data_IF_144745177591
#
_entry.id   IF_144745177591
#
_cell.length_a   1.000
_cell.length_b   1.000
_cell.length_c   1.000
_cell.angle_alpha   90.00
_cell.angle_beta   90.00
_cell.angle_gamma   90.00
#
_symmetry.space_group_name_H-M   'P 1'
#
loop_
_entity.id
_entity.type
_entity.pdbx_description
1 polymer ?
#
# COMPACT_ATOMS: atom_id res chain seq x y z
N UNK A 1 -28.70 -2.29 -19.45
CA UNK A 1 -30.09 -2.38 -19.30
C UNK A 1 -31.07 -3.52 -18.52
N UNK A 2 -31.36 -2.86 -17.18
CA UNK A 2 -32.75 -3.28 -17.14
C UNK A 2 -33.18 -2.24 -16.21
N UNK A 3 -34.20 -2.07 -15.95
CA UNK A 3 -35.37 -0.35 -15.44
C UNK A 3 -35.97 -0.61 -14.08
N UNK A 4 -36.01 0.25 -13.33
CA UNK A 4 -36.75 0.54 -11.88
C UNK A 4 -36.96 1.98 -12.22
N UNK A 5 -37.77 2.58 -12.80
CA UNK A 5 -39.55 2.75 -12.36
C UNK A 5 -39.68 3.38 -11.06
N UNK A 6 -40.82 4.16 -10.96
CA UNK A 6 -41.90 5.00 -10.25
C UNK A 6 -41.37 5.39 -8.92
N UNK A 7 -41.24 6.99 -8.86
CA UNK A 7 -41.81 7.61 -7.71
C UNK A 7 -43.46 7.73 -7.65
N UNK A 8 -43.74 7.09 -6.44
CA UNK A 8 -45.35 7.70 -6.16
C UNK A 8 -45.56 8.45 -4.90
N UNK A 9 -45.72 9.20 -5.35
CA UNK A 9 -46.54 10.74 -4.26
C UNK A 9 -47.46 10.12 -3.22
N UNK A 10 -47.47 10.17 -2.34
CA UNK A 10 -48.98 10.00 -1.46
C UNK A 10 -49.00 10.67 -0.21
N UNK A 11 -49.58 11.94 -0.08
CA UNK A 11 -49.77 12.57 0.97
C UNK A 11 -50.91 10.88 2.27
N UNK A 12 -50.45 11.29 3.54
CA UNK A 12 -52.11 10.79 3.89
C UNK A 12 -51.81 11.52 5.37
N UNK A 13 -52.70 12.01 6.05
CA UNK A 13 -53.11 13.18 6.87
C UNK A 13 -52.56 12.21 8.49
N UNK A 14 -52.14 13.02 9.38
CA UNK A 14 -51.67 12.68 10.76
C UNK A 14 -53.02 12.84 11.38
N UNK A 15 -53.79 12.33 12.02
CA UNK A 15 -54.74 12.02 12.98
C UNK A 15 -54.31 11.80 14.68
N UNK A 16 -54.02 13.04 15.43
CA UNK A 16 -53.27 13.18 16.79
C UNK A 16 -54.51 12.56 17.33
N UNK A 17 -54.80 10.78 17.71
CA UNK A 17 -55.28 10.44 18.62
C UNK A 17 -55.08 8.73 18.67
N UNK A 18 -54.37 8.85 19.17
CA UNK A 18 -53.74 7.03 19.81
C UNK A 18 -52.11 7.19 20.49
N UNK A 19 -52.19 8.00 21.16
CA UNK A 19 -50.71 7.88 22.14
C UNK A 19 -51.46 7.97 23.85
N UNK A 20 -52.07 6.69 23.95
CA UNK A 20 -51.66 6.33 25.16
C UNK A 20 -52.29 4.51 25.04
N UNK A 21 -51.66 3.96 24.45
CA UNK A 21 -52.08 2.19 25.14
C UNK A 21 -50.73 0.98 23.88
N UNK A 22 -49.11 2.17 23.78
CA UNK A 22 -48.15 1.23 23.66
C UNK A 22 -46.80 1.61 24.48
N UNK A 23 -47.44 2.35 25.70
CA UNK A 23 -46.08 2.70 26.80
C UNK A 23 -45.47 0.95 27.61
N UNK A 24 -46.60 0.10 27.64
CA UNK A 24 -45.89 -0.84 28.43
C UNK A 24 -45.57 -2.18 27.21
N UNK A 25 -44.91 -2.05 25.92
CA UNK A 25 -43.88 -2.74 25.77
C UNK A 25 -42.70 -1.92 25.25
N UNK A 26 -41.56 -1.56 26.26
CA UNK A 26 -40.44 -1.26 26.81
C UNK A 26 -39.87 -1.90 27.03
N UNK A 27 -38.60 -1.96 27.16
CA UNK A 27 -37.66 -2.73 27.15
C UNK A 27 -37.40 -4.46 27.00
N UNK A 28 -37.23 -4.52 26.29
CA UNK A 28 -36.91 -6.20 25.49
C UNK A 28 -35.69 -6.07 24.68
N UNK A 29 -35.64 -5.38 23.51
CA UNK A 29 -35.83 -5.57 22.20
C UNK A 29 -34.24 -4.12 21.68
N UNK A 30 -33.85 -4.16 22.14
CA UNK A 30 -32.05 -3.46 22.22
C UNK A 30 -31.07 -3.90 22.36
N UNK A 31 -30.83 -5.11 22.82
CA UNK A 31 -29.70 -5.72 22.75
C UNK A 31 -28.68 -6.73 21.79
N UNK A 32 -29.03 -6.55 20.98
CA UNK A 32 -28.78 -8.25 19.83
C UNK A 32 -27.95 -7.37 18.84
N UNK A 33 -27.11 -6.94 18.68
CA UNK A 33 -25.94 -7.39 17.71
C UNK A 33 -25.82 -5.36 16.69
N UNK A 34 -24.56 -4.99 17.72
CA UNK A 34 -23.87 -4.33 16.75
C UNK A 34 -22.49 -5.34 17.28
N UNK A 35 -22.67 -6.51 16.98
CA UNK A 35 -21.42 -7.22 16.62
C UNK A 35 -20.81 -6.42 14.99
N UNK A 36 -19.89 -5.57 14.98
CA UNK A 36 -19.53 -4.89 14.20
C UNK A 36 -18.54 -6.42 13.11
N UNK A 37 -19.21 -5.97 12.02
CA UNK A 37 -18.78 -7.27 11.01
C UNK A 37 -17.03 -7.03 10.99
N UNK A 38 -16.48 -7.84 12.03
CA UNK A 38 -15.02 -7.68 11.70
C UNK A 38 -15.02 -8.57 10.75
N UNK A 39 -14.49 -7.81 9.60
CA UNK A 39 -13.48 -8.13 8.55
C UNK A 39 -13.09 -9.66 8.02
N UNK A 40 -13.46 -10.68 8.27
CA UNK A 40 -12.89 -11.94 8.52
C UNK A 40 -12.00 -11.55 7.23
N UNK A 41 -10.64 -12.00 7.73
CA UNK A 41 -9.52 -11.90 6.98
C UNK A 41 -9.31 -13.32 6.12
N UNK A 42 -9.49 -13.31 4.60
CA UNK A 42 -9.60 -14.25 3.95
C UNK A 42 -8.35 -15.14 4.12
N UNK A 43 -8.55 -16.12 4.11
CA UNK A 43 -7.70 -17.23 3.68
C UNK A 43 -7.57 -18.08 2.45
N UNK A 44 -6.62 -18.24 1.73
CA UNK A 44 -6.31 -19.24 0.59
C UNK A 44 -5.41 -20.46 0.60
N UNK A 45 -6.22 -21.63 -0.15
CA UNK A 45 -5.11 -22.88 -0.09
C UNK A 45 -4.12 -22.84 -0.66
N UNK A 46 -3.20 -23.45 -0.67
CA UNK A 46 -1.72 -23.24 -1.36
C UNK A 46 -2.01 -23.70 -2.80
N UNK A 47 -2.57 -24.83 -3.09
CA UNK A 47 -2.98 -25.56 -4.29
C UNK A 47 -3.44 -24.27 -5.03
N UNK A 48 -4.69 -24.05 -4.24
CA UNK A 48 -5.68 -22.74 -5.12
C UNK A 48 -4.53 -21.62 -5.80
N UNK A 49 -3.77 -21.16 -4.80
CA UNK A 49 -2.64 -20.10 -5.67
C UNK A 49 -2.03 -21.09 -6.07
N UNK A 50 -1.62 -21.49 -6.50
CA UNK A 50 -0.27 -22.19 -7.34
C UNK A 50 -0.83 -22.80 -8.85
N UNK A 51 -1.83 -22.79 -8.56
CA UNK A 51 -3.04 -23.06 -9.92
C UNK A 51 -3.16 -21.32 -10.88
N UNK A 52 -3.28 -20.43 -9.45
CA UNK A 52 -3.88 -19.10 -10.07
C UNK A 52 -2.69 -18.57 -10.55
N UNK A 53 -1.28 -18.64 -9.96
CA UNK A 53 -0.39 -18.79 -10.69
C UNK A 53 0.21 -19.40 -11.96
N UNK A 54 -0.32 -20.34 -11.91
CA UNK A 54 0.12 -20.69 -13.73
C UNK A 54 -0.61 -19.79 -14.38
N UNK A 55 -1.85 -19.83 -14.08
CA UNK A 55 -3.10 -18.95 -14.99
C UNK A 55 -2.29 -17.61 -15.38
N UNK A 56 -2.01 -17.22 -14.07
CA UNK A 56 -1.41 -15.70 -14.26
C UNK A 56 0.04 -15.72 -15.03
N UNK A 57 0.92 -16.09 -15.07
CA UNK A 57 2.09 -16.54 -15.70
C UNK A 57 1.68 -16.87 -17.18
N UNK A 58 0.89 -17.90 -17.74
CA UNK A 58 0.17 -17.77 -18.78
C UNK A 58 -0.72 -16.91 -19.73
N UNK A 59 -1.32 -16.15 -18.73
CA UNK A 59 -2.09 -14.81 -19.36
C UNK A 59 -0.39 -13.95 -20.03
N UNK A 60 0.38 -13.90 -18.92
CA UNK A 60 1.76 -12.97 -19.22
C UNK A 60 2.19 -13.36 -20.36
N UNK A 61 2.36 -14.45 -20.90
CA UNK A 61 2.95 -15.43 -21.51
C UNK A 61 2.30 -15.23 -23.19
N UNK A 62 0.98 -15.15 -23.17
CA UNK A 62 0.05 -14.52 -24.07
C UNK A 62 -0.07 -12.94 -24.92
N UNK A 63 -0.04 -11.81 -23.55
CA UNK A 63 -0.05 -10.40 -23.87
C UNK A 63 1.22 -10.03 -23.61
N UNK A 64 2.16 -10.32 -23.07
CA UNK A 64 3.33 -10.19 -23.39
C UNK A 64 4.71 -10.43 -24.23
N UNK A 65 5.05 -9.41 -24.86
CA UNK A 65 6.51 -9.67 -25.71
C UNK A 65 7.04 -9.72 -24.65
N UNK A 66 8.05 -10.98 -25.10
CA UNK A 66 9.17 -11.39 -24.26
C UNK A 66 8.94 -11.37 -23.49
N UNK A 67 7.93 -12.35 -22.25
CA UNK A 67 7.92 -12.65 -21.11
C UNK A 67 9.68 -13.18 -20.67
N UNK A 68 9.83 -13.93 -21.21
CA UNK A 68 11.46 -15.36 -21.17
C UNK A 68 12.32 -13.75 -21.09
N UNK A 69 12.45 -12.61 -21.17
CA UNK A 69 14.11 -12.03 -21.87
C UNK A 69 14.72 -12.25 -20.79
N UNK A 70 14.60 -11.82 -19.58
CA UNK A 70 15.48 -11.66 -18.39
C UNK A 70 15.14 -12.98 -17.41
N UNK A 71 14.62 -13.79 -17.62
CA UNK A 71 14.77 -15.40 -17.08
C UNK A 71 14.18 -16.30 -17.92
N UNK A 72 14.86 -17.68 -17.51
CA UNK A 72 14.59 -18.66 -18.64
C UNK A 72 13.21 -18.97 -17.84
N UNK A 73 12.28 -19.63 -19.02
CA UNK A 73 11.20 -20.18 -18.47
C UNK A 73 11.26 -21.64 -17.67
N UNK A 74 11.73 -22.06 -17.46
CA UNK A 74 12.48 -23.23 -16.72
C UNK A 74 12.82 -22.60 -15.39
N UNK A 75 13.82 -21.69 -15.41
CA UNK A 75 14.26 -20.76 -14.23
C UNK A 75 12.79 -20.37 -13.23
N UNK A 76 12.02 -19.28 -13.71
CA UNK A 76 10.70 -18.76 -13.12
C UNK A 76 10.16 -19.85 -12.63
N UNK A 77 9.73 -21.36 -13.17
CA UNK A 77 9.03 -22.09 -12.31
C UNK A 77 9.57 -22.54 -11.97
N UNK A 78 11.30 -23.11 -11.67
CA UNK A 78 11.54 -23.42 -10.18
C UNK A 78 11.58 -22.73 -9.19
N UNK A 79 11.57 -21.01 -9.66
CA UNK A 79 11.48 -19.90 -8.30
C UNK A 79 10.02 -20.04 -7.52
N UNK A 80 9.18 -20.28 -8.42
CA UNK A 80 7.90 -20.11 -7.86
C UNK A 80 7.52 -21.40 -7.51
N UNK A 81 7.95 -22.45 -7.55
CA UNK A 81 8.13 -23.72 -6.63
C UNK A 81 8.46 -23.46 -5.02
N UNK A 82 9.96 -23.11 -5.62
CA UNK A 82 10.73 -22.56 -3.89
C UNK A 82 9.80 -21.21 -3.22
N UNK A 83 8.97 -20.27 -3.63
CA UNK A 83 8.38 -19.45 -3.42
C UNK A 83 7.11 -19.99 -2.82
N UNK A 84 6.74 -21.30 -3.52
CA UNK A 84 5.24 -21.79 -2.85
C UNK A 84 5.54 -22.84 -1.32
N UNK A 85 6.86 -23.74 -1.91
CA UNK A 85 7.41 -24.62 -0.96
C UNK A 85 8.14 -23.62 0.34
N UNK A 86 7.82 -22.46 0.39
CA UNK A 86 8.38 -22.17 1.63
C UNK A 86 7.25 -21.62 2.48
N UNK A 87 5.82 -21.27 1.93
CA UNK A 87 4.26 -21.40 2.55
C UNK A 87 3.70 -22.56 3.22
N UNK A 88 3.02 -22.26 4.30
CA UNK A 88 1.88 -23.21 4.57
C UNK A 88 0.88 -23.72 4.10
N UNK A 89 0.38 -24.71 3.88
CA UNK A 89 -0.84 -25.21 3.09
C UNK A 89 -2.07 -23.99 3.21
N UNK A 90 -2.20 -23.47 4.00
CA UNK A 90 -2.74 -22.02 4.24
C UNK A 90 -2.68 -20.89 4.48
N UNK A 91 -2.59 -19.45 3.72
CA UNK A 91 -2.24 -18.05 4.12
C UNK A 91 -3.44 -17.11 3.65
N UNK A 92 -2.63 -16.17 4.48
CA UNK A 92 -3.90 -14.92 4.45
C UNK A 92 -3.54 -14.26 3.18
N UNK A 93 -4.57 -13.10 3.11
CA UNK A 93 -4.77 -12.31 1.96
C UNK A 93 -3.73 -11.84 1.71
N UNK A 94 -2.77 -11.21 2.71
CA UNK A 94 -1.57 -10.54 2.16
C UNK A 94 0.02 -11.21 2.04
N UNK A 95 -0.23 -12.14 2.64
CA UNK A 95 0.70 -13.19 2.16
C UNK A 95 0.25 -14.14 0.71
N UNK A 96 -0.98 -14.47 0.29
CA UNK A 96 -0.94 -14.53 -0.90
C UNK A 96 -0.86 -13.60 -1.78
N UNK A 97 -1.17 -12.56 -1.50
CA UNK A 97 -0.55 -11.15 -2.62
C UNK A 97 0.84 -11.26 -2.55
N UNK A 98 2.04 -10.95 -1.49
CA UNK A 98 2.93 -10.72 -1.81
C UNK A 98 3.69 -12.13 -2.33
N UNK A 99 3.24 -13.33 -2.77
CA UNK A 99 3.93 -14.74 -3.40
C UNK A 99 3.31 -14.33 -4.65
N UNK A 100 2.47 -13.80 -5.27
CA UNK A 100 2.20 -13.53 -6.34
C UNK A 100 2.94 -12.23 -7.12
N UNK A 101 2.71 -11.46 -6.17
CA UNK A 101 4.00 -10.40 -6.34
C UNK A 101 5.00 -10.87 -6.86
N UNK A 102 5.75 -11.51 -6.27
CA UNK A 102 7.05 -11.81 -5.67
C UNK A 102 7.51 -12.77 -7.52
N UNK A 103 6.64 -13.68 -7.25
CA UNK A 103 6.28 -14.68 -9.20
C UNK A 103 6.44 -13.45 -10.44
N UNK A 104 5.58 -12.59 -10.26
CA UNK A 104 5.40 -11.75 -11.00
C UNK A 104 6.72 -10.70 -11.50
N UNK A 105 6.75 -10.66 -10.56
CA UNK A 105 8.83 -9.61 -9.76
C UNK A 105 9.23 -10.14 -10.84
N UNK A 106 9.46 -11.65 -11.15
CA UNK A 106 10.77 -12.86 -11.62
C UNK A 106 10.95 -11.86 -12.95
N UNK A 107 10.15 -11.55 -13.41
CA UNK A 107 10.09 -11.46 -15.31
C UNK A 107 10.63 -10.09 -15.22
N UNK A 108 10.13 -9.36 -14.30
CA UNK A 108 11.46 -7.84 -14.21
C UNK A 108 11.08 -7.18 -15.09
N UNK A 109 9.58 -6.84 -15.60
CA UNK A 109 9.36 -5.54 -16.31
C UNK A 109 8.38 -4.74 -15.25
N UNK A 110 8.37 -3.70 -15.30
CA UNK A 110 7.94 -2.83 -14.43
C UNK A 110 6.21 -2.72 -14.92
N UNK A 111 5.92 -3.12 -16.04
CA UNK A 111 4.23 -3.00 -16.19
C UNK A 111 3.66 -4.54 -16.31
N UNK A 112 4.57 -5.55 -15.42
CA UNK A 112 3.76 -6.95 -14.95
C UNK A 112 3.76 -6.48 -13.20
N UNK A 113 2.67 -6.56 -12.98
CA UNK A 113 2.60 -6.78 -11.38
C UNK A 113 0.85 -7.73 -11.32
N UNK A 114 0.47 -8.01 -9.63
CA UNK A 114 -0.27 -7.64 -9.24
C UNK A 114 -1.19 -6.73 -8.90
N UNK A 115 -2.40 -6.38 -9.79
CA UNK A 115 -2.83 -5.37 -9.23
C UNK A 115 -3.24 -4.85 -8.37
N UNK A 116 -4.08 -4.01 -7.03
CA UNK A 116 -4.29 -4.01 -6.16
C UNK A 116 -5.81 -4.61 -5.57
N UNK A 117 -5.39 -5.56 -4.75
CA UNK A 117 -6.52 -6.04 -4.12
C UNK A 117 -7.25 -5.66 -2.94
N UNK A 118 -8.95 -5.31 -3.53
CA UNK A 118 -9.69 -3.99 -2.65
C UNK A 118 -9.63 -4.69 -1.16
N UNK A 119 -9.66 -5.68 -0.67
CA UNK A 119 -9.75 -6.13 0.62
C UNK A 119 -8.66 -5.62 1.26
N UNK A 120 -7.52 -5.84 0.81
CA UNK A 120 -5.96 -5.49 1.18
C UNK A 120 -5.94 -3.99 1.52
N UNK A 121 -6.26 -3.03 0.43
CA UNK A 121 -6.23 -1.17 0.43
C UNK A 121 -7.39 -0.89 1.43
N UNK A 122 -8.56 -1.33 1.38
CA UNK A 122 -9.34 -1.38 2.70
C UNK A 122 -8.97 -1.71 4.09
N UNK A 123 -7.95 -3.17 4.16
CA UNK A 123 -7.39 -3.21 5.36
C UNK A 123 -6.31 -2.28 5.87
N UNK A 124 -5.70 -1.47 4.62
CA UNK A 124 -4.87 -1.03 5.29
C UNK A 124 -5.48 0.35 5.61
N UNK A 125 -6.00 1.26 4.95
CA UNK A 125 -7.17 2.52 4.86
C UNK A 125 -7.54 2.39 6.45
N UNK A 126 -7.80 1.44 6.96
CA UNK A 126 -8.77 0.92 8.15
C UNK A 126 -7.51 0.92 9.49
N UNK A 127 -6.36 0.89 8.99
CA UNK A 127 -5.28 0.41 9.78
C UNK A 127 -4.84 1.71 10.52
N UNK A 128 -3.49 1.66 11.43
CA UNK A 128 -2.89 2.31 11.88
C UNK A 128 -1.75 2.42 10.97
N UNK A 129 -1.40 3.78 10.62
CA UNK A 129 0.10 3.99 9.21
C UNK A 129 1.05 4.29 9.88
N UNK A 130 1.92 3.40 9.70
CA UNK A 130 3.36 4.07 10.01
C UNK A 130 3.68 5.05 9.33
N UNK A 131 4.00 6.00 10.68
CA UNK A 131 4.04 7.57 10.56
C UNK A 131 5.30 8.57 10.25
N UNK A 132 6.34 7.95 9.75
CA UNK A 132 7.54 8.05 9.23
C UNK A 132 8.01 7.73 7.73
N UNK A 133 8.16 8.94 6.99
CA UNK A 133 8.95 8.52 5.70
C UNK A 133 9.77 8.63 5.35
N UNK A 134 10.68 7.26 4.55
CA UNK A 134 12.28 6.53 4.94
C UNK A 134 12.32 7.11 3.45
N UNK A 135 13.19 7.25 3.32
CA UNK A 135 14.48 7.37 2.02
C UNK A 135 15.68 6.08 1.95
N UNK A 136 16.11 5.35 1.42
CA UNK A 136 17.46 4.44 1.15
C UNK A 136 18.40 5.51 0.92
N UNK A 137 20.02 5.25 0.91
CA UNK A 137 21.39 5.85 0.78
C UNK A 137 21.94 4.77 0.42
N UNK A 138 22.35 5.08 -0.64
CA UNK A 138 23.69 4.01 -1.00
C UNK A 138 23.30 2.86 -1.63
N UNK A 139 24.18 2.08 -2.51
CA UNK A 139 23.93 0.85 -3.29
C UNK A 139 22.78 -0.11 -2.20
N UNK A 140 23.20 -0.05 -0.82
CA UNK A 140 22.85 -1.23 -0.33
C UNK A 140 22.03 -0.85 0.63
N UNK A 141 20.86 0.38 0.29
CA UNK A 141 19.53 0.86 0.96
C UNK A 141 19.80 1.27 2.36
N UNK A 142 20.51 1.80 2.59
CA UNK A 142 20.74 2.35 4.05
C UNK A 142 19.78 2.96 4.52
N UNK A 143 18.34 2.72 5.48
CA UNK A 143 17.29 3.34 5.98
C UNK A 143 17.43 4.58 6.22
N UNK A 144 17.09 5.83 6.06
CA UNK A 144 17.02 7.20 6.75
C UNK A 144 16.19 7.61 6.70
N UNK A 145 14.93 8.18 7.76
CA UNK A 145 14.08 8.57 8.07
C UNK A 145 13.96 10.28 7.77
N UNK A 146 13.39 10.41 6.50
CA UNK A 146 12.95 11.76 5.71
C UNK A 146 12.20 12.80 6.33
N UNK A 147 11.08 12.12 7.01
CA UNK A 147 10.37 13.20 7.66
C UNK A 147 9.53 11.82 8.77
N UNK A 148 9.04 12.98 9.63
CA UNK A 148 8.00 12.12 10.62
C UNK A 148 6.52 12.95 10.64
N UNK A 149 5.57 12.47 9.79
CA UNK A 149 4.37 12.37 9.97
C UNK A 149 3.42 12.89 11.31
N UNK A 150 3.57 12.28 12.44
CA UNK A 150 3.02 12.19 13.36
C UNK A 150 3.15 13.31 14.13
N UNK A 151 2.31 13.57 15.04
CA UNK A 151 2.22 15.21 15.45
C UNK A 151 3.48 15.04 17.34
N UNK A 152 4.53 14.12 17.03
CA UNK A 152 5.19 14.24 17.82
C UNK A 152 6.42 14.27 17.61
N UNK A 153 7.57 15.11 17.92
CA UNK A 153 8.65 15.67 17.36
C UNK A 153 9.68 14.82 17.68
N UNK A 154 9.79 13.38 18.50
CA UNK A 154 11.21 12.67 19.57
C UNK A 154 11.72 12.51 17.81
N UNK A 155 11.20 11.89 16.92
CA UNK A 155 12.21 11.39 15.72
C UNK A 155 12.51 12.11 15.03
N UNK A 156 13.72 12.93 14.43
CA UNK A 156 14.50 13.88 13.13
C UNK A 156 14.64 13.30 12.34
N UNK A 157 14.38 13.83 11.62
CA UNK A 157 14.89 13.53 9.70
C UNK A 157 16.44 13.41 9.88
N UNK A 158 16.83 12.51 8.83
CA UNK A 158 18.33 11.98 9.22
C UNK A 158 18.71 11.12 10.03
N UNK A 159 17.84 10.87 11.04
CA UNK A 159 18.10 9.63 11.39
C UNK A 159 18.50 8.01 10.59
N UNK A 160 18.59 7.16 11.27
CA UNK A 160 19.31 6.02 10.67
C UNK A 160 17.72 4.99 11.17
N UNK A 161 17.23 4.30 10.71
CA UNK A 161 16.14 3.38 10.98
C UNK A 161 16.68 1.83 10.78
N UNK A 162 17.07 1.53 11.90
CA UNK A 162 17.62 0.03 11.77
C UNK A 162 16.57 -1.07 12.22
N UNK A 163 15.58 -0.60 13.00
CA UNK A 163 14.33 -2.13 12.97
C UNK A 163 12.82 -0.94 13.22
N UNK A 164 11.88 -2.05 12.93
CA UNK A 164 10.60 -1.91 13.11
C UNK A 164 10.18 -3.26 13.76
N UNK A 165 9.30 -3.44 14.85
CA UNK A 165 8.83 -4.38 15.76
C UNK A 165 9.76 -5.64 15.96
N UNK A 166 11.56 -4.99 15.74
CA UNK A 166 12.15 -6.25 16.07
C UNK A 166 12.55 -6.57 14.40
N UNK A 167 11.87 -5.75 13.02
CA UNK A 167 12.45 -6.78 12.16
C UNK A 167 13.18 -5.30 11.39
N UNK A 168 14.50 -6.32 11.21
CA UNK A 168 15.38 -5.16 10.37
C UNK A 168 14.53 -4.44 8.74
N UNK A 169 14.93 -3.18 9.50
CA UNK A 169 14.40 -2.25 8.61
C UNK A 169 14.93 -2.50 6.94
N UNK A 170 16.29 -2.61 6.83
CA UNK A 170 16.91 -2.92 5.17
C UNK A 170 16.53 -4.04 4.59
N UNK A 171 16.23 -5.32 5.37
CA UNK A 171 15.63 -6.46 4.98
C UNK A 171 14.28 -6.04 4.70
N UNK A 172 13.45 -5.46 5.37
CA UNK A 172 11.86 -4.82 4.69
C UNK A 172 12.02 -4.23 4.28
N UNK A 173 13.08 -3.41 3.22
CA UNK A 173 13.17 -2.49 2.00
C UNK A 173 13.49 -3.82 0.92
N UNK A 174 14.24 -4.84 1.42
CA UNK A 174 14.74 -5.63 0.23
C UNK A 174 13.95 -6.64 -0.35
N UNK A 175 12.59 -7.17 0.84
CA UNK A 175 11.68 -7.65 0.85
C UNK A 175 10.38 -6.87 0.03
N UNK A 176 10.25 -5.30 0.12
CA UNK A 176 9.82 -4.74 -0.49
C UNK A 176 10.02 -4.84 -2.29
N UNK A 177 11.36 -4.89 -2.36
CA UNK A 177 11.87 -4.45 -3.88
C UNK A 177 11.49 -6.12 -4.46
N UNK A 178 11.52 -6.89 -3.86
CA UNK A 178 11.37 -8.28 -4.10
C UNK A 178 9.68 -8.29 -4.76
N UNK A 179 9.18 -7.40 -4.37
CA UNK A 179 7.61 -7.76 -5.25
C UNK A 179 7.42 -6.95 -6.16
N UNK A 180 8.83 -6.53 -6.61
CA UNK A 180 8.36 -5.48 -7.54
C UNK A 180 9.30 -5.84 -8.80
N UNK A 181 9.13 -5.74 -10.26
CA UNK A 181 9.85 -5.58 -11.31
C UNK A 181 10.11 -4.60 -11.70
N UNK A 182 11.02 -4.36 -13.04
CA UNK A 182 11.83 -3.24 -13.46
C UNK A 182 13.28 -2.92 -13.07
N UNK A 183 13.89 -2.35 -13.12
CA UNK A 183 15.04 -1.61 -13.02
C UNK A 183 15.35 -1.30 -11.24
N UNK A 184 16.55 -1.66 -10.86
CA UNK A 184 16.71 -1.43 -9.09
C UNK A 184 16.31 -0.11 -8.80
N UNK A 185 16.56 1.21 -9.51
CA UNK A 185 15.70 2.72 -8.99
C UNK A 185 14.56 2.59 -9.31
N UNK A 186 13.45 2.05 -10.03
CA UNK A 186 12.29 1.92 -9.92
C UNK A 186 11.79 0.75 -8.49
N UNK A 187 12.36 0.19 -8.39
CA UNK A 187 11.38 -1.00 -7.50
C UNK A 187 12.26 0.00 -5.92
N UNK A 188 13.08 0.26 -6.07
CA UNK A 188 13.83 0.97 -4.44
C UNK A 188 12.74 2.30 -4.63
N UNK A 189 12.48 3.25 -5.64
CA UNK A 189 11.02 4.24 -5.44
C UNK A 189 10.10 4.22 -5.16
N UNK A 190 9.89 2.59 -5.37
CA UNK A 190 8.32 2.19 -5.01
C UNK A 190 8.26 1.80 -4.05
N UNK A 191 9.35 0.95 -3.65
CA UNK A 191 9.25 0.33 -2.08
C UNK A 191 8.95 2.12 -1.15
N UNK A 192 10.05 2.84 -1.43
CA UNK A 192 10.10 4.18 -0.65
C UNK A 192 8.82 4.98 -0.38
N UNK A 193 8.09 4.97 -1.99
CA UNK A 193 6.67 5.83 -1.90
C UNK A 193 5.64 4.81 -1.18
N UNK A 194 6.04 3.41 -0.73
CA UNK A 194 4.64 2.82 -0.47
C UNK A 194 5.25 1.74 0.70
N UNK A 195 6.19 2.80 1.57
CA UNK A 195 6.67 1.64 2.32
C UNK A 195 5.86 1.19 3.58
N UNK A 196 5.00 2.00 4.02
CA UNK A 196 4.47 1.66 5.07
C UNK A 196 3.35 0.77 4.43
N UNK A 197 2.49 0.89 3.38
CA UNK A 197 1.56 -0.04 2.56
C UNK A 197 2.35 -1.75 2.78
N UNK A 198 3.84 -1.81 2.21
CA UNK A 198 4.62 -3.11 2.58
C UNK A 198 4.64 -3.16 3.78
N UNK A 199 4.74 -2.36 4.84
CA UNK A 199 4.90 -2.81 6.36
C UNK A 199 3.47 -3.79 6.58
N UNK A 200 2.62 -3.37 6.38
CA UNK A 200 0.75 -3.43 6.04
C UNK A 200 1.10 -5.06 5.78
N UNK A 201 1.18 -5.10 4.87
CA UNK A 201 1.60 -6.78 3.76
C UNK A 201 2.13 -7.43 4.56
N UNK A 202 3.51 -6.94 5.35
CA UNK A 202 4.28 -8.06 6.01
C UNK A 202 3.76 -8.03 7.44
N UNK A 203 2.39 -7.98 7.81
CA UNK A 203 2.06 -8.09 8.97
C UNK A 203 2.81 -7.09 10.31
N UNK A 204 3.09 -6.12 9.87
CA UNK A 204 3.54 -5.14 10.90
C UNK A 204 2.52 -3.86 10.89
N UNK A 205 2.20 -3.94 11.89
CA UNK A 205 1.19 -3.12 12.91
C UNK A 205 1.75 -2.30 13.74
N UNK A 206 0.82 -1.19 14.01
CA UNK A 206 1.13 -0.38 15.16
C UNK A 206 0.41 -1.50 16.44
N UNK A 207 1.20 -0.96 17.36
CA UNK A 207 2.07 0.28 18.16
C UNK A 207 3.41 -0.15 18.00
N UNK A 208 3.97 0.75 16.66
CA UNK A 208 5.40 0.42 16.18
C UNK A 208 6.62 1.09 16.82
N UNK A 209 6.96 -0.12 17.19
CA UNK A 209 8.52 0.02 18.26
C UNK A 209 9.33 -0.21 17.06
N UNK A 210 10.17 0.98 17.31
CA UNK A 210 11.14 1.55 16.20
C UNK A 210 12.31 1.26 16.88
N UNK A 211 13.73 1.17 16.37
CA UNK A 211 14.78 1.54 16.83
C UNK A 211 15.70 2.18 15.93
N UNK A 212 16.48 3.33 16.08
CA UNK A 212 16.99 4.21 15.06
C UNK A 212 18.00 4.95 15.67
N UNK A 213 19.48 5.19 15.11
CA UNK A 213 20.37 6.03 15.37
C UNK A 213 19.92 7.33 15.55
N UNK A 214 20.60 8.14 16.03
CA UNK A 214 20.82 9.44 15.98
C UNK A 214 22.00 10.06 16.13
N UNK A 215 22.90 10.32 15.36
CA UNK A 215 25.07 10.17 15.60
C UNK A 215 24.98 9.00 15.97
N UNK A 216 25.41 8.87 17.00
CA UNK A 216 26.36 7.60 17.40
C UNK A 216 25.04 6.76 18.65
N UNK A 217 24.21 7.40 19.16
CA UNK A 217 23.06 7.19 19.96
C UNK A 217 22.21 6.28 19.19
N UNK A 218 21.88 4.98 19.88
CA UNK A 218 20.84 4.07 19.43
C UNK A 218 19.47 4.13 20.66
N UNK A 219 18.36 4.87 19.61
CA UNK A 219 17.17 5.24 20.54
C UNK A 219 16.51 4.16 20.02
N UNK A 220 15.26 4.45 20.91
CA UNK A 220 13.99 3.39 20.93
C UNK A 220 12.62 3.80 21.27
N UNK A 221 12.20 3.97 20.69
CA UNK A 221 10.26 4.87 20.58
C UNK A 221 9.42 3.56 20.49
N UNK A 222 8.29 4.10 20.82
CA UNK A 222 6.73 3.35 20.50
C UNK A 222 5.83 4.48 20.06
N UNK A 223 5.51 4.23 18.66
CA UNK A 223 4.85 5.13 18.08
C UNK A 223 3.33 4.33 17.49
N UNK A 224 2.43 5.30 18.04
CA UNK A 224 0.88 4.52 17.93
C UNK A 224 0.25 4.52 16.43
N UNK A 225 0.95 5.05 15.15
CA UNK A 225 0.69 5.03 14.02
C UNK A 225 -0.39 6.21 13.65
N UNK A 226 -0.66 6.57 12.68
CA UNK A 226 -1.46 7.67 12.24
C UNK A 226 -3.15 7.09 11.55
N UNK A 227 -3.98 7.73 11.84
CA UNK A 227 -4.93 7.50 10.47
C UNK A 227 -4.47 7.46 9.29
N UNK A 228 -5.30 6.87 8.33
CA UNK A 228 -4.95 7.22 6.72
C UNK A 228 -5.43 8.30 6.61
N UNK A 229 -6.23 9.11 6.56
CA UNK A 229 -6.68 10.55 6.51
C UNK A 229 -5.93 11.39 6.84
N UNK A 230 -5.47 11.15 8.27
CA UNK A 230 -3.93 12.66 8.68
C UNK A 230 -2.23 11.58 7.98
N UNK A 231 -2.42 10.58 7.22
CA UNK A 231 -1.14 10.27 6.70
C UNK A 231 -1.41 10.85 5.24
N UNK A 232 -2.51 10.60 4.80
CA UNK A 232 -2.60 11.19 3.19
C UNK A 232 -2.29 13.04 3.83
N UNK A 233 -3.05 13.93 4.42
CA UNK A 233 -2.94 15.19 4.67
C UNK A 233 -1.78 15.57 5.20
N UNK A 234 -1.00 14.58 5.69
CA UNK A 234 0.43 14.72 6.18
C UNK A 234 1.28 14.86 4.56
N UNK A 235 1.00 13.93 4.45
CA UNK A 235 1.63 13.74 2.94
C UNK A 235 1.23 14.50 1.48
N UNK A 236 0.33 15.66 1.75
CA UNK A 236 0.12 16.02 0.51
C UNK A 236 1.26 17.29 0.55
N UNK A 237 1.83 17.53 1.55
CA UNK A 237 3.14 18.58 1.88
C UNK A 237 4.04 18.30 0.58
N UNK A 238 4.39 17.16 0.87
CA UNK A 238 6.03 16.42 -0.01
C UNK A 238 5.55 17.00 -1.68
N UNK A 239 4.34 17.39 -2.22
CA UNK A 239 3.68 17.32 -3.77
C UNK A 239 5.07 18.11 -4.52
N UNK A 240 5.23 17.49 -5.75
CA UNK A 240 6.42 18.17 -6.33
C UNK A 240 5.75 18.31 -7.47
N UNK A 241 5.83 19.41 -8.18
CA UNK A 241 4.95 20.03 -9.26
C UNK A 241 5.63 18.86 -10.64
N UNK A 242 4.81 18.86 -11.12
CA UNK A 242 5.32 17.37 -12.77
C UNK A 242 6.09 18.40 -13.41
N UNK A 243 5.76 19.87 -13.35
CA UNK A 243 7.18 20.30 -14.30
C UNK A 243 6.83 21.86 -13.45
N UNK A 244 8.76 22.57 -13.61
CA UNK A 244 8.96 23.78 -12.85
C UNK A 244 10.13 24.17 -13.81
N UNK A 245 10.02 25.77 -14.29
CA UNK A 245 10.67 26.54 -14.78
C UNK A 245 11.30 27.56 -13.96
N UNK A 246 12.81 27.58 -14.10
CA UNK A 246 13.77 28.72 -13.84
C UNK A 246 15.11 29.33 -14.51
N UNK A 247 15.36 30.19 -14.69
CA UNK A 247 16.65 30.67 -15.38
C UNK A 247 17.36 30.96 -13.92
N UNK A 248 18.74 30.09 -14.17
CA UNK A 248 19.84 30.33 -13.81
C UNK A 248 20.99 31.20 -14.14
N UNK A 249 21.58 31.39 -13.58
CA UNK A 249 22.87 32.42 -13.62
C UNK A 249 23.39 32.20 -14.97
N UNK A 250 23.83 33.10 -15.84
CA UNK A 250 23.94 33.52 -17.25
C UNK A 250 22.90 33.43 -18.11
N UNK A 251 21.67 33.30 -17.80
CA UNK A 251 20.47 33.19 -18.73
C UNK A 251 20.44 31.49 -19.09
N UNK A 252 20.78 30.82 -18.35
CA UNK A 252 20.37 29.11 -18.70
C UNK A 252 18.99 28.91 -17.95
N UNK A 253 18.08 28.78 -19.01
CA UNK A 253 16.65 28.19 -18.79
C UNK A 253 17.15 26.55 -18.38
N UNK A 254 16.15 26.50 -16.80
CA UNK A 254 16.29 25.19 -16.24
C UNK A 254 14.96 24.60 -16.21
N UNK A 255 14.15 23.79 -16.63
CA UNK A 255 13.13 22.85 -16.76
C UNK A 255 13.74 21.58 -15.49
N UNK A 256 12.75 21.43 -14.69
CA UNK A 256 12.58 20.55 -14.01
C UNK A 256 11.38 19.73 -14.06
N UNK A 257 11.50 18.26 -14.83
CA UNK A 257 10.54 17.21 -15.14
C UNK A 257 10.28 15.80 -14.54
N UNK A 258 9.08 15.98 -13.54
CA UNK A 258 8.94 15.11 -12.87
C UNK A 258 8.48 13.74 -13.40
N UNK A 259 7.01 14.04 -13.88
CA UNK A 259 5.94 13.60 -14.69
C UNK A 259 5.36 13.76 -15.95
N UNK A 260 5.03 12.51 -16.52
CA UNK A 260 4.60 12.85 -17.91
C UNK A 260 3.03 13.44 -17.97
N UNK A 261 2.12 14.06 -16.84
CA UNK A 261 0.88 14.29 -16.39
C UNK A 261 0.68 15.67 -16.41
N UNK A 262 -0.66 15.75 -17.42
CA UNK A 262 -1.26 17.37 -17.12
C UNK A 262 -0.38 18.15 -18.94
N UNK A 263 -0.58 17.33 -19.80
CA UNK A 263 -0.13 18.23 -21.07
C UNK A 263 -0.81 19.15 -21.45
N UNK A 264 -1.98 19.39 -20.72
CA UNK A 264 -2.58 21.03 -20.96
C UNK A 264 -1.75 22.06 -20.87
N UNK A 265 -1.31 21.74 -19.18
CA UNK A 265 -0.45 22.65 -18.46
C UNK A 265 0.63 22.90 -18.74
N UNK A 266 1.26 21.73 -19.68
CA UNK A 266 2.64 21.50 -20.14
C UNK A 266 2.72 22.40 -21.45
N UNK A 267 1.68 22.44 -22.38
CA UNK A 267 1.31 23.13 -23.52
C UNK A 267 1.66 24.36 -22.67
N UNK A 268 0.56 25.04 -22.21
CA UNK A 268 1.13 26.61 -21.18
C UNK A 268 2.19 26.80 -21.19
N UNK A 269 3.11 25.88 -20.62
CA UNK A 269 4.19 25.71 -19.88
C UNK A 269 5.49 26.58 -21.01
N UNK A 270 5.30 25.86 -22.36
CA UNK A 270 6.19 25.66 -23.58
C UNK A 270 5.82 27.17 -24.38
N UNK A 271 4.52 27.53 -24.59
CA UNK A 271 3.61 28.97 -25.24
C UNK A 271 4.54 30.05 -24.19
#
# INVERSE_FOLDING_TARGET
MLIAKLVLKCRLKMNITSYLKHLIIGLALITTAAFGQISSVKHFKKDSLEADALLMLKSFEEVQVNSYFHISKSELLRKKDSIFNSIPAQVDQCRAFTCLSEIAALISDSHTYIDNYAPIITSYEDSQIFPLTIGFQGAHGLPVITNNLSRTSVIKPGAILMSINGFNAQQLFHRGTALQGGLAAYKANEVRNNFSYYLHLFGIHAPFIVEYTQGKIVRKETLPGIGYKDFVAASQHLHVPNFSFKFLSNNIGYINFNTMSGMKKFKMFLD
#
